data_IF_558030751934
#
_entry.id   IF_558030751934
#
_cell.length_a   1.000
_cell.length_b   1.000
_cell.length_c   1.000
_cell.angle_alpha   90.00
_cell.angle_beta   90.00
_cell.angle_gamma   90.00
#
_symmetry.space_group_name_H-M   'P 1'
#
loop_
_entity.id
_entity.type
_entity.pdbx_description
1 polymer ?
#
# COMPACT_ATOMS: atom_id res chain seq x y z
N UNK A 1 20.22 45.91 -8.34
CA UNK A 1 20.46 44.90 -6.83
C UNK A 1 18.74 44.54 -6.65
N UNK A 2 17.55 45.40 -6.65
CA UNK A 2 16.18 45.48 -6.15
C UNK A 2 15.55 44.27 -6.87
N UNK A 3 15.42 43.82 -7.97
CA UNK A 3 14.76 42.93 -9.19
C UNK A 3 15.08 41.37 -8.81
N UNK A 4 16.36 41.43 -8.49
CA UNK A 4 16.65 40.20 -7.64
C UNK A 4 16.14 38.90 -6.50
N UNK A 5 16.10 40.05 -5.55
CA UNK A 5 15.85 39.89 -4.55
C UNK A 5 14.04 39.38 -4.53
N UNK A 6 13.23 40.69 -4.99
CA UNK A 6 11.82 40.14 -5.37
C UNK A 6 11.82 39.00 -5.97
N UNK A 7 12.71 38.53 -6.85
CA UNK A 7 12.00 36.81 -7.24
C UNK A 7 12.61 35.82 -6.26
N UNK A 8 13.59 35.88 -6.13
CA UNK A 8 13.93 34.95 -4.37
C UNK A 8 12.62 34.93 -3.28
N UNK A 9 12.38 36.10 -3.37
CA UNK A 9 11.09 35.87 -2.42
C UNK A 9 9.68 35.34 -3.12
N UNK A 10 9.50 35.35 -4.31
CA UNK A 10 8.73 35.06 -5.04
C UNK A 10 8.23 33.50 -4.79
N UNK A 11 9.75 33.40 -5.05
CA UNK A 11 10.07 31.70 -5.77
C UNK A 11 10.12 30.85 -3.93
N UNK A 12 10.90 31.53 -3.15
CA UNK A 12 10.51 30.97 -1.69
C UNK A 12 8.75 30.92 -0.82
N UNK A 13 7.93 31.58 -1.34
CA UNK A 13 6.79 32.00 -1.40
C UNK A 13 6.04 30.93 -1.83
N UNK A 14 6.27 30.42 -3.34
CA UNK A 14 5.50 29.54 -3.91
C UNK A 14 5.72 28.45 -3.34
N UNK A 15 7.53 27.85 -3.16
CA UNK A 15 7.97 27.07 -2.25
C UNK A 15 7.24 26.12 -0.98
N UNK A 16 6.66 28.02 -0.39
CA UNK A 16 6.03 27.74 0.94
C UNK A 16 4.78 27.22 1.38
N UNK A 17 4.01 27.71 0.13
CA UNK A 17 2.88 27.59 -0.52
C UNK A 17 2.28 26.00 -0.88
N UNK A 18 3.57 25.66 -1.82
CA UNK A 18 3.33 24.14 -2.26
C UNK A 18 3.82 23.30 -1.33
N UNK A 19 4.45 23.36 -0.11
CA UNK A 19 4.85 22.52 1.00
C UNK A 19 4.00 22.87 1.94
N UNK A 20 3.28 23.83 2.33
CA UNK A 20 1.70 24.14 3.00
C UNK A 20 0.88 23.62 2.84
N UNK A 21 0.42 23.08 1.06
CA UNK A 21 -0.64 22.47 0.73
C UNK A 21 -0.16 21.10 0.73
N UNK A 22 0.79 20.61 1.02
CA UNK A 22 1.80 19.09 0.63
C UNK A 22 1.13 18.81 2.39
N UNK A 23 1.47 19.46 3.69
CA UNK A 23 1.43 19.43 4.24
C UNK A 23 -0.57 19.28 5.15
N UNK A 24 -1.07 19.93 4.24
CA UNK A 24 -2.34 20.26 4.56
C UNK A 24 -3.30 19.02 3.56
N UNK A 25 -2.66 19.10 2.56
CA UNK A 25 -3.24 18.05 1.53
C UNK A 25 -2.44 16.61 2.06
N UNK A 26 -2.36 16.33 2.92
CA UNK A 26 -2.06 14.88 3.01
C UNK A 26 -3.79 14.00 2.82
N UNK A 27 -4.25 13.90 1.63
CA UNK A 27 -5.44 13.20 2.03
C UNK A 27 -5.08 12.18 2.68
N UNK A 28 -6.23 12.17 3.87
CA UNK A 28 -6.80 11.14 4.73
C UNK A 28 -8.07 10.66 4.29
N UNK A 29 -7.25 9.54 3.44
CA UNK A 29 -8.95 8.76 3.29
C UNK A 29 -9.58 8.72 3.92
N UNK A 30 -11.35 9.32 2.88
CA UNK A 30 -12.56 9.38 3.66
C UNK A 30 -12.74 7.95 4.26
N UNK A 31 -12.40 7.36 3.65
CA UNK A 31 -12.67 6.06 4.07
C UNK A 31 -11.33 5.12 3.98
N UNK A 32 -10.66 5.09 4.66
CA UNK A 32 -9.91 3.99 5.42
C UNK A 32 -9.62 2.54 5.03
N UNK A 33 -11.28 1.73 5.14
CA UNK A 33 -11.49 0.68 4.97
C UNK A 33 -12.80 0.64 5.38
N UNK A 34 -13.52 -0.66 5.09
CA UNK A 34 -15.03 -0.63 5.24
C UNK A 34 -15.27 -1.91 5.75
N UNK A 35 -15.45 -2.39 6.70
CA UNK A 35 -16.04 -3.67 7.53
C UNK A 35 -17.02 -3.99 7.80
N UNK A 36 -17.70 -5.06 7.07
CA UNK A 36 -19.13 -6.12 7.30
C UNK A 36 -19.55 -7.49 6.90
N UNK A 37 -21.03 -7.10 6.98
CA UNK A 37 -20.79 -8.28 5.91
C UNK A 37 -20.95 -8.69 4.41
N UNK A 38 -20.41 -9.33 3.88
CA UNK A 38 -20.61 -9.38 1.99
C UNK A 38 -22.34 -10.04 1.84
N UNK A 39 -23.05 -8.65 1.60
CA UNK A 39 -24.56 -9.15 0.58
C UNK A 39 -24.24 -9.66 -0.59
N UNK A 40 -23.32 -8.94 -1.20
CA UNK A 40 -23.04 -9.80 -2.38
C UNK A 40 -21.69 -9.45 -2.84
N UNK A 41 -21.21 -10.73 -3.62
CA UNK A 41 -19.62 -10.34 -4.56
C UNK A 41 -19.43 -11.31 -5.47
N UNK A 42 -19.15 -10.41 -6.69
CA UNK A 42 -18.53 -11.14 -7.92
C UNK A 42 -17.15 -10.84 -8.02
N UNK A 43 -16.57 -11.48 -8.88
CA UNK A 43 -14.96 -11.21 -9.27
C UNK A 43 -14.76 -9.86 -9.60
N UNK A 44 -15.38 -8.83 -9.90
CA UNK A 44 -15.43 -7.14 -10.48
C UNK A 44 -15.91 -6.37 -8.93
N UNK A 45 -16.61 -6.78 -8.00
CA UNK A 45 -17.08 -5.95 -6.92
C UNK A 45 -17.90 -6.55 -5.67
N UNK A 46 -17.64 -6.00 -4.64
CA UNK A 46 -18.42 -6.58 -3.15
C UNK A 46 -19.47 -5.29 -2.91
N UNK A 47 -20.42 -5.92 -1.88
CA UNK A 47 -21.30 -5.18 -1.49
C UNK A 47 -21.20 -5.68 -0.23
N UNK A 48 -20.86 -4.39 0.64
CA UNK A 48 -20.50 -4.84 2.60
C UNK A 48 -21.30 -3.97 2.62
N UNK A 49 -22.71 -4.70 3.02
CA UNK A 49 -23.76 -4.36 4.91
C UNK A 49 -22.34 -3.98 5.89
N UNK A 50 -22.74 -2.52 6.08
CA UNK A 50 -22.10 -1.98 7.25
C UNK A 50 -23.21 -1.53 7.94
N UNK A 51 -24.10 -2.26 9.39
CA UNK A 51 -24.76 -1.61 10.10
C UNK A 51 -26.21 -1.14 8.86
N UNK A 52 -26.59 -2.08 8.29
CA UNK A 52 -27.59 -1.46 6.87
C UNK A 52 -27.49 -0.27 5.85
N UNK A 53 -25.85 -0.11 5.85
CA UNK A 53 -25.16 0.54 4.62
C UNK A 53 -24.54 0.17 3.90
N UNK A 54 -24.92 -0.08 2.33
CA UNK A 54 -24.46 -1.25 1.53
C UNK A 54 -23.75 -0.14 0.55
N UNK A 55 -22.36 -0.77 0.86
CA UNK A 55 -20.98 -0.28 -0.19
C UNK A 55 -20.74 -0.96 -1.21
N UNK A 56 -20.97 -0.25 -2.30
CA UNK A 56 -20.63 -0.96 -3.52
C UNK A 56 -18.78 -0.49 -3.88
N UNK A 57 -18.29 -2.10 -3.60
CA UNK A 57 -16.74 -1.80 -3.58
C UNK A 57 -16.08 -2.43 -4.92
N UNK A 58 -15.60 -1.82 -5.55
CA UNK A 58 -14.73 -2.85 -7.05
C UNK A 58 -13.65 -3.28 -6.31
N UNK A 59 -13.51 -4.38 -6.65
CA UNK A 59 -12.59 -5.69 -6.34
C UNK A 59 -11.38 -5.56 -7.08
N UNK A 60 -10.17 -6.16 -7.11
CA UNK A 60 -9.27 -7.18 -7.95
C UNK A 60 -9.62 -8.71 -7.89
N UNK A 61 -9.46 -9.27 -9.07
CA UNK A 61 -9.05 -11.01 -8.74
C UNK A 61 -8.84 -11.60 -7.55
N UNK A 62 -7.50 -11.15 -6.88
CA UNK A 62 -6.61 -11.39 -6.23
C UNK A 62 -7.63 -11.62 -4.49
N UNK A 63 -8.15 -10.13 -4.99
CA UNK A 63 -8.96 -9.61 -3.67
C UNK A 63 -10.00 -10.41 -3.53
N UNK A 64 -10.58 -11.20 -4.58
CA UNK A 64 -12.04 -11.99 -4.47
C UNK A 64 -11.68 -13.17 -4.33
N UNK A 65 -10.40 -13.99 -4.80
CA UNK A 65 -9.77 -14.97 -4.36
C UNK A 65 -9.49 -14.61 -2.89
N UNK A 66 -9.26 -13.76 -2.21
CA UNK A 66 -8.74 -13.78 -0.60
C UNK A 66 -9.73 -13.92 0.19
N UNK A 67 -11.35 -13.19 -0.37
CA UNK A 67 -12.36 -13.26 0.06
C UNK A 67 -12.44 -15.04 0.89
N UNK A 68 -12.76 -15.42 -0.40
CA UNK A 68 -13.48 -16.60 -0.62
C UNK A 68 -14.83 -16.76 -0.35
N UNK A 69 -14.91 -17.79 0.70
CA UNK A 69 -16.14 -18.25 1.05
C UNK A 69 -16.21 -17.38 2.36
N UNK A 70 -16.00 -16.58 3.15
CA UNK A 70 -16.00 -15.41 3.91
C UNK A 70 -17.05 -14.54 4.10
N UNK A 71 -18.20 -14.90 5.02
CA UNK A 71 -19.39 -14.45 5.07
C UNK A 71 -19.42 -12.43 5.58
N UNK A 72 -18.04 -11.95 6.16
CA UNK A 72 -17.57 -10.75 6.71
C UNK A 72 -16.35 -10.66 5.96
N UNK A 73 -16.42 -9.41 6.14
CA UNK A 73 -14.70 -9.04 5.10
C UNK A 73 -14.80 -7.88 6.07
N UNK A 74 -13.17 -6.94 5.62
CA UNK A 74 -12.47 -5.89 6.38
C UNK A 74 -11.43 -5.73 4.75
N UNK A 75 -11.93 -4.69 4.72
CA UNK A 75 -11.41 -4.21 2.48
C UNK A 75 -10.72 -2.57 3.09
N UNK A 76 -9.77 -3.01 2.89
CA UNK A 76 -8.63 -1.38 2.65
C UNK A 76 -9.28 -0.71 1.60
N UNK A 77 -9.71 0.96 1.29
CA UNK A 77 -10.40 1.17 0.36
C UNK A 77 -9.41 2.76 0.06
N UNK A 78 -10.09 2.62 -1.63
CA UNK A 78 -9.41 4.04 -2.19
C UNK A 78 -10.72 4.79 -2.66
N UNK A 79 -11.02 5.54 -2.23
CA UNK A 79 -12.26 6.81 -2.73
C UNK A 79 -11.60 7.05 -3.87
N UNK A 80 -11.86 7.46 -5.34
CA UNK A 80 -11.96 8.08 -6.24
C UNK A 80 -13.27 9.02 -6.34
N UNK A 81 -12.88 10.25 -6.70
CA UNK A 81 -14.04 11.03 -7.18
C UNK A 81 -13.82 11.79 -8.11
N UNK A 82 -15.13 11.95 -8.82
CA UNK A 82 -15.01 12.38 -10.31
C UNK A 82 -16.51 13.34 -10.32
N UNK A 83 -16.08 14.00 -10.74
CA UNK A 83 -17.43 15.28 -11.45
C UNK A 83 -18.51 14.44 -11.06
N UNK A 84 -19.03 13.36 -11.75
CA UNK A 84 -20.32 12.38 -11.60
C UNK A 84 -20.31 11.17 -11.54
N UNK A 85 -19.15 10.83 -10.65
CA UNK A 85 -19.23 9.47 -9.75
C UNK A 85 -18.06 9.82 -8.69
N UNK A 86 -18.68 8.79 -7.67
CA UNK A 86 -17.40 8.36 -6.77
C UNK A 86 -17.88 6.60 -6.86
N UNK A 87 -16.09 6.50 -7.30
CA UNK A 87 -15.66 5.17 -7.17
C UNK A 87 -15.01 4.50 -5.87
N UNK A 88 -15.25 3.24 -5.29
CA UNK A 88 -14.96 2.82 -4.11
C UNK A 88 -13.96 1.54 -4.56
N UNK A 89 -12.70 1.50 -4.67
CA UNK A 89 -12.39 0.66 -4.64
C UNK A 89 -11.30 -0.08 -3.25
N UNK A 90 -11.51 -1.64 -3.11
CA UNK A 90 -11.46 -2.35 -2.39
C UNK A 90 -10.45 -3.60 -2.42
N UNK A 91 -9.30 -3.78 -1.54
CA UNK A 91 -8.65 -4.49 -1.60
C UNK A 91 -7.59 -5.46 0.12
N UNK A 92 -7.83 -6.63 0.09
CA UNK A 92 -7.67 -7.46 1.12
C UNK A 92 -6.65 -6.85 1.82
N UNK A 93 -5.67 -6.56 0.96
CA UNK A 93 -4.28 -6.33 2.12
C UNK A 93 -4.25 -5.06 1.77
N UNK A 94 -3.18 -4.09 2.97
CA UNK A 94 -2.91 -2.90 3.36
C UNK A 94 -1.92 -2.52 1.77
N UNK A 95 -1.24 -3.79 1.59
CA UNK A 95 -0.09 -3.45 0.38
C UNK A 95 -0.22 -3.55 -0.57
N UNK A 96 -1.54 -4.43 -0.99
CA UNK A 96 -2.56 -4.02 -2.60
C UNK A 96 -3.30 -2.95 -2.56
N UNK A 97 -3.69 -1.89 -1.90
CA UNK A 97 -4.10 -0.77 -1.23
C UNK A 97 -3.16 0.22 -1.90
N UNK A 98 -1.86 -0.45 -1.25
CA UNK A 98 -0.41 1.00 -1.15
C UNK A 98 0.39 0.79 -3.14
N UNK A 99 0.32 -0.36 -3.25
CA UNK A 99 0.64 -0.36 -4.65
C UNK A 99 0.11 -0.03 -6.05
N UNK A 100 -1.69 -0.37 -5.41
CA UNK A 100 -2.69 0.59 -6.28
C UNK A 100 -2.47 1.73 -6.35
N UNK A 101 -2.16 2.48 -4.90
CA UNK A 101 -2.05 3.97 -4.93
C UNK A 101 -0.88 4.27 -5.79
N UNK A 102 0.57 3.26 -5.64
CA UNK A 102 1.97 3.86 -6.30
C UNK A 102 1.32 3.53 -8.16
N UNK A 103 0.30 2.81 -8.60
CA UNK A 103 0.29 2.49 -9.75
C UNK A 103 -0.38 3.48 -10.25
N UNK A 104 -1.75 4.57 -9.35
CA UNK A 104 -2.77 5.27 -10.08
C UNK A 104 -1.61 6.71 -10.35
N UNK A 105 -0.26 7.02 -9.67
CA UNK A 105 0.32 8.21 -10.06
C UNK A 105 0.79 7.93 -11.03
N UNK A 106 1.21 7.31 -11.94
CA UNK A 106 1.58 6.65 -13.30
C UNK A 106 1.19 7.43 -14.35
N UNK A 107 1.13 8.24 -14.95
CA UNK A 107 0.94 8.90 -15.88
C UNK A 107 0.40 7.89 -17.20
N UNK A 108 -0.88 8.10 -17.37
CA UNK A 108 -1.70 6.75 -18.14
C UNK A 108 -2.11 5.64 -17.75
N UNK A 109 -1.98 5.71 -16.20
CA UNK A 109 -2.45 4.29 -15.61
C UNK A 109 -4.16 4.94 -14.36
N UNK A 110 -5.18 4.80 -15.16
CA UNK A 110 -6.60 5.31 -13.75
C UNK A 110 -6.32 4.27 -12.85
N UNK A 111 -7.36 4.21 -12.28
CA UNK A 111 -7.74 3.16 -11.05
C UNK A 111 -8.51 1.79 -11.88
N UNK A 112 -9.29 2.00 -13.08
CA UNK A 112 -9.60 0.94 -13.74
C UNK A 112 -8.56 0.18 -14.52
N UNK A 113 -6.89 0.64 -14.81
CA UNK A 113 -5.80 0.06 -15.74
C UNK A 113 -5.10 -0.96 -14.34
N UNK A 114 -5.40 -0.18 -13.60
CA UNK A 114 -4.32 -0.41 -11.64
C UNK A 114 -4.97 -1.79 -11.33
N UNK A 115 -6.47 -1.26 -11.50
CA UNK A 115 -7.36 -2.80 -10.74
C UNK A 115 -7.17 -3.99 -11.63
N UNK A 116 -7.03 -3.60 -13.08
CA UNK A 116 -6.44 -4.76 -13.87
C UNK A 116 -4.99 -5.08 -13.86
N UNK A 117 -4.29 -4.49 -13.69
CA UNK A 117 -3.24 -4.93 -13.22
C UNK A 117 -2.77 -6.08 -12.37
N UNK A 118 -3.32 -5.27 -10.91
CA UNK A 118 -3.80 -5.92 -9.71
C UNK A 118 -4.81 -7.21 -9.98
N UNK A 119 -5.12 -7.20 -10.88
CA UNK A 119 -6.16 -8.51 -10.86
C UNK A 119 -5.70 -9.67 -11.69
N UNK A 120 -4.80 -9.45 -12.18
CA UNK A 120 -3.50 -10.13 -13.69
C UNK A 120 -2.08 -10.71 -12.81
N UNK A 121 -1.58 -10.08 -11.83
CA UNK A 121 -0.04 -10.10 -11.02
C UNK A 121 -0.82 -9.45 -9.28
N UNK A 122 -0.18 -11.00 -8.63
CA UNK A 122 -0.27 -10.50 -6.98
C UNK A 122 0.96 -9.75 -6.94
N UNK A 123 0.92 -9.28 -5.55
CA UNK A 123 1.74 -8.09 -4.95
C UNK A 123 3.08 -8.13 -5.03
N UNK A 124 3.45 -9.71 -4.49
CA UNK A 124 4.85 -10.28 -5.04
C UNK A 124 5.24 -10.02 -6.21
N UNK A 125 4.61 -10.78 -7.76
CA UNK A 125 5.07 -10.60 -8.51
C UNK A 125 5.10 -9.16 -9.45
N UNK A 126 3.80 -8.64 -9.50
CA UNK A 126 3.91 -7.09 -9.87
C UNK A 126 5.39 -6.18 -9.46
N UNK A 127 5.45 -6.17 -7.83
CA UNK A 127 6.69 -5.66 -7.30
C UNK A 127 8.36 -6.37 -7.63
N UNK A 128 8.39 -7.31 -7.62
CA UNK A 128 9.19 -8.25 -8.06
C UNK A 128 9.77 -7.69 -9.55
N UNK A 129 8.31 -7.78 -10.67
CA UNK A 129 8.88 -7.52 -11.95
C UNK A 129 9.31 -5.79 -11.86
N UNK A 130 8.89 -4.96 -11.39
CA UNK A 130 9.24 -3.55 -11.30
C UNK A 130 10.47 -3.64 -10.67
N UNK A 131 10.80 -4.28 -9.67
CA UNK A 131 12.11 -4.08 -8.99
C UNK A 131 13.52 -4.63 -10.02
N UNK A 132 13.07 -5.67 -10.71
CA UNK A 132 14.00 -6.54 -11.52
C UNK A 132 13.99 -5.94 -13.20
N UNK A 133 13.26 -4.60 -13.49
CA UNK A 133 12.94 -4.18 -14.38
C UNK A 133 12.64 -4.92 -15.95
N UNK A 134 11.45 -6.35 -15.39
CA UNK A 134 11.10 -6.91 -16.13
C UNK A 134 9.79 -6.14 -16.67
N UNK A 135 9.91 -5.65 -17.91
CA UNK A 135 9.02 -4.91 -18.72
C UNK A 135 7.73 -5.94 -19.57
N UNK A 136 8.56 -7.07 -19.60
CA UNK A 136 7.63 -8.21 -20.58
C UNK A 136 6.44 -8.46 -19.77
N UNK A 137 6.87 -8.71 -18.12
CA UNK A 137 5.59 -9.40 -17.49
C UNK A 137 4.48 -8.68 -17.35
N UNK A 138 4.80 -6.93 -17.00
CA UNK A 138 4.17 -6.12 -17.09
C UNK A 138 3.08 -5.96 -18.14
N UNK A 139 3.68 -6.13 -19.28
CA UNK A 139 3.19 -5.79 -20.76
C UNK A 139 2.27 -7.00 -21.12
N UNK A 140 2.63 -8.12 -20.29
CA UNK A 140 1.37 -9.77 -20.90
C UNK A 140 0.18 -9.31 -20.14
N UNK A 141 0.17 -7.90 -19.05
CA UNK A 141 -1.04 -8.06 -18.86
C UNK A 141 -2.46 -6.92 -19.75
N UNK A 142 -3.12 -7.57 -20.44
CA UNK A 142 -4.15 -7.34 -21.23
C UNK A 142 -4.37 -5.64 -21.31
N UNK A 143 -3.98 -5.02 -22.15
CA UNK A 143 -4.55 -3.09 -22.18
C UNK A 143 -3.74 -2.15 -21.75
N UNK A 144 -2.09 -2.91 -21.36
CA UNK A 144 -1.05 -2.75 -20.86
C UNK A 144 0.01 -2.32 -22.09
N UNK A 145 0.27 -1.59 -22.50
CA UNK A 145 0.94 -1.32 -24.06
C UNK A 145 2.60 -1.04 -23.54
N UNK A 146 3.23 -1.13 -24.21
CA UNK A 146 5.05 -1.13 -23.95
C UNK A 146 5.10 0.22 -23.49
N UNK A 147 4.79 1.49 -23.79
CA UNK A 147 4.90 2.81 -22.84
C UNK A 147 4.79 2.97 -21.67
N UNK A 148 3.77 2.10 -21.70
CA UNK A 148 3.21 2.41 -20.28
C UNK A 148 3.49 1.55 -18.88
N UNK A 149 4.25 -0.23 -19.74
CA UNK A 149 5.04 -0.39 -19.17
C UNK A 149 6.73 -0.60 -18.95
N UNK A 150 6.55 0.23 -19.61
CA UNK A 150 8.47 0.97 -19.41
C UNK A 150 8.44 2.29 -18.52
N UNK A 151 7.20 2.94 -18.61
CA UNK A 151 7.05 4.21 -17.61
C UNK A 151 6.42 3.40 -16.07
N UNK A 152 5.65 2.85 -15.72
CA UNK A 152 5.35 2.21 -15.00
C UNK A 152 6.93 1.23 -14.40
N UNK A 153 7.55 0.77 -14.97
CA UNK A 153 9.39 0.29 -14.27
C UNK A 153 10.04 1.74 -13.82
N UNK A 154 9.95 3.00 -14.60
CA UNK A 154 11.15 3.95 -14.29
C UNK A 154 10.43 5.09 -13.11
N UNK A 155 9.16 4.60 -13.15
CA UNK A 155 8.36 5.64 -12.12
C UNK A 155 8.21 5.05 -11.08
N UNK A 156 8.38 3.70 -10.94
CA UNK A 156 7.98 2.76 -9.42
C UNK A 156 9.09 2.30 -9.13
N UNK A 157 10.01 1.72 -10.06
CA UNK A 157 11.18 0.94 -9.47
C UNK A 157 12.05 1.30 -7.52
N UNK A 158 11.87 2.51 -7.48
CA UNK A 158 12.70 3.54 -6.63
C UNK A 158 11.80 3.80 -5.34
N UNK A 159 10.54 3.72 -5.76
CA UNK A 159 9.12 3.38 -4.68
C UNK A 159 9.14 2.08 -4.12
N UNK A 160 8.84 1.05 -4.97
CA UNK A 160 8.78 -0.46 -4.44
C UNK A 160 10.00 -0.99 -3.86
N UNK A 161 11.26 -0.98 -4.24
CA UNK A 161 12.25 -0.96 -3.06
C UNK A 161 12.09 -0.51 -1.61
N UNK A 162 11.67 0.86 -1.44
CA UNK A 162 11.73 1.13 -0.08
C UNK A 162 10.55 0.93 0.21
N UNK A 163 9.59 0.15 0.01
CA UNK A 163 7.91 -0.51 0.45
C UNK A 163 8.74 -1.74 0.71
N UNK A 164 8.95 -2.80 1.53
CA UNK A 164 8.75 -3.95 2.04
C UNK A 164 7.51 -4.83 1.55
N UNK A 165 7.22 -4.87 0.26
CA UNK A 165 5.77 -5.71 -0.35
C UNK A 165 6.08 -7.24 0.06
N UNK A 166 7.25 -7.38 1.20
CA UNK A 166 6.97 -9.49 1.00
C UNK A 166 6.06 -9.21 1.95
N UNK A 167 4.72 -9.47 1.13
CA UNK A 167 3.82 -10.32 2.14
C UNK A 167 4.08 -11.94 2.64
N UNK A 168 4.22 -12.04 3.87
CA UNK A 168 4.08 -12.73 4.52
C UNK A 168 2.69 -13.23 4.45
N UNK A 169 1.90 -14.07 3.56
CA UNK A 169 0.73 -14.60 3.84
C UNK A 169 0.83 -15.17 5.38
N UNK A 170 0.09 -14.90 5.97
CA UNK A 170 0.37 -15.17 7.29
C UNK A 170 1.14 -17.03 7.26
N UNK A 171 2.21 -17.49 7.31
CA UNK A 171 3.09 -18.17 7.65
C UNK A 171 2.70 -18.35 9.66
N UNK A 172 3.01 -19.16 10.24
CA UNK A 172 2.54 -19.38 11.17
C UNK A 172 2.90 -18.20 12.06
N UNK A 173 2.17 -17.71 13.61
CA UNK A 173 2.09 -16.50 14.22
C UNK A 173 3.34 -15.95 14.12
N UNK A 174 4.29 -16.30 14.53
CA UNK A 174 6.00 -15.74 14.88
C UNK A 174 6.34 -14.49 13.96
N UNK A 175 5.78 -14.83 12.89
CA UNK A 175 6.76 -13.73 11.87
C UNK A 175 5.49 -12.29 11.90
N UNK A 176 4.45 -12.36 12.37
CA UNK A 176 3.36 -10.98 12.48
C UNK A 176 4.20 -10.66 13.79
N UNK A 177 4.54 -11.52 15.08
CA UNK A 177 5.07 -11.13 16.09
C UNK A 177 6.37 -10.32 15.98
N UNK A 178 6.98 -10.55 15.02
CA UNK A 178 8.34 -10.11 14.70
C UNK A 178 8.01 -8.82 14.30
N UNK A 179 7.73 -8.61 13.12
CA UNK A 179 6.92 -7.37 12.04
C UNK A 179 6.20 -6.39 13.17
N UNK A 180 5.24 -6.28 14.04
CA UNK A 180 4.94 -5.55 14.89
C UNK A 180 6.24 -5.00 16.05
N UNK A 181 6.80 -5.98 16.73
CA UNK A 181 7.50 -5.43 17.55
C UNK A 181 9.00 -4.90 16.64
N UNK A 182 9.22 -4.31 15.29
CA UNK A 182 10.17 -4.30 14.43
C UNK A 182 9.72 -2.85 14.02
N UNK A 183 8.24 -2.66 14.13
CA UNK A 183 7.23 -1.20 13.59
C UNK A 183 7.30 -0.56 14.79
N UNK A 184 7.65 -1.04 15.99
CA UNK A 184 7.52 -0.50 17.11
C UNK A 184 9.09 0.27 17.79
N UNK A 185 9.61 -0.82 17.30
CA UNK A 185 11.07 -0.20 17.32
C UNK A 185 11.53 1.35 16.75
N UNK A 186 11.27 0.98 15.30
CA UNK A 186 11.62 2.03 14.16
C UNK A 186 10.74 3.09 14.88
N UNK A 187 9.67 3.52 14.98
CA UNK A 187 8.74 4.19 15.73
C UNK A 187 9.65 4.95 16.72
N UNK A 188 10.19 4.21 17.78
CA UNK A 188 10.78 4.44 18.85
C UNK A 188 12.16 5.31 18.50
N UNK A 189 12.61 5.24 17.32
CA UNK A 189 13.38 5.71 16.75
C UNK A 189 14.91 4.56 16.22
N UNK A 190 15.04 3.95 16.57
CA UNK A 190 15.86 2.50 16.08
C UNK A 190 15.86 2.47 15.08
N UNK A 191 17.41 2.21 14.16
CA UNK A 191 17.45 1.86 12.61
C UNK A 191 16.51 0.32 12.46
N UNK A 192 16.38 0.82 11.64
CA UNK A 192 15.61 -0.88 10.93
C UNK A 192 16.43 -2.15 10.80
N UNK A 193 18.04 -1.95 10.20
CA UNK A 193 18.54 -3.00 11.15
C UNK A 193 18.92 -3.05 12.12
N UNK A 194 19.25 -2.73 12.97
CA UNK A 194 19.69 -3.06 14.52
C UNK A 194 18.71 -3.86 14.88
N UNK A 195 17.51 -3.18 14.84
CA UNK A 195 16.31 -3.45 15.21
C UNK A 195 15.80 -4.92 15.01
N UNK A 196 15.85 -4.89 13.51
CA UNK A 196 15.82 -6.90 12.82
C UNK A 196 16.58 -7.55 13.62
N UNK A 197 18.24 -7.36 13.74
CA UNK A 197 19.31 -8.00 14.02
C UNK A 197 18.50 -8.66 15.71
N UNK A 198 18.94 -7.21 16.46
CA UNK A 198 17.92 -7.79 18.06
C UNK A 198 16.99 -8.84 18.23
N UNK A 199 15.79 -8.18 16.99
CA UNK A 199 14.80 -9.64 17.15
C UNK A 199 14.99 -10.74 17.01
N UNK A 200 15.78 -11.06 15.54
CA UNK A 200 16.39 -12.33 15.49
C UNK A 200 17.15 -13.08 16.02
N UNK A 201 17.60 -12.38 17.07
CA UNK A 201 18.23 -12.73 17.86
C UNK A 201 17.67 -13.65 19.37
N UNK A 202 16.48 -13.07 19.34
CA UNK A 202 15.28 -12.93 20.75
C UNK A 202 14.71 -14.25 20.51
N UNK A 203 14.42 -14.07 18.94
CA UNK A 203 13.47 -14.87 18.49
C UNK A 203 14.15 -16.20 18.23
N UNK A 204 15.89 -16.47 18.03
CA UNK A 204 16.19 -17.88 18.14
C UNK A 204 16.19 -18.33 19.67
N UNK A 205 16.08 -17.49 20.43
CA UNK A 205 16.35 -17.58 22.13
C UNK A 205 14.91 -18.35 22.52
N UNK A 206 13.79 -17.26 22.20
CA UNK A 206 12.57 -17.82 22.68
C UNK A 206 11.63 -17.59 21.68
N UNK A 207 11.16 -18.98 20.58
CA UNK A 207 10.29 -18.22 19.64
C UNK A 207 9.04 -17.91 19.78
N UNK A 208 8.44 -18.39 21.12
CA UNK A 208 7.14 -18.09 21.57
C UNK A 208 6.62 -16.60 22.68
N UNK A 209 7.94 -15.81 22.28
CA UNK A 209 7.76 -14.33 22.76
C UNK A 209 6.97 -13.78 22.45
N UNK A 210 5.79 -12.80 23.21
CA UNK A 210 4.80 -11.70 22.99
C UNK A 210 5.35 -10.68 22.56
N UNK A 211 4.70 -9.62 21.67
CA UNK A 211 5.24 -8.44 21.05
C UNK A 211 6.41 -7.60 22.05
N UNK A 212 5.52 -7.57 23.63
CA UNK A 212 5.85 -6.43 24.39
C UNK A 212 6.99 -6.92 24.99
N UNK A 213 7.07 -8.40 25.03
CA UNK A 213 8.53 -9.13 26.12
C UNK A 213 9.62 -9.17 24.68
N UNK A 214 9.31 -9.12 23.28
CA UNK A 214 10.08 -8.62 22.41
C UNK A 214 10.82 -7.41 22.62
N UNK A 215 9.88 -5.72 22.79
CA UNK A 215 10.24 -4.65 22.30
C UNK A 215 10.87 -4.93 23.45
N UNK A 216 10.93 -5.15 24.52
CA UNK A 216 11.47 -4.90 25.99
C UNK A 216 12.97 -5.35 25.99
N UNK A 217 12.67 -6.35 25.70
CA UNK A 217 14.03 -7.44 25.40
C UNK A 217 15.35 -6.63 24.58
N UNK A 218 14.34 -6.69 23.26
CA UNK A 218 15.41 -5.71 22.33
C UNK A 218 15.83 -4.51 22.79
N UNK A 219 15.18 -3.70 23.49
CA UNK A 219 15.53 -2.18 24.37
C UNK A 219 16.93 -2.37 25.53
N UNK A 220 17.35 -3.42 25.55
CA UNK A 220 18.25 -3.94 26.06
C UNK A 220 19.61 -3.95 25.38
N UNK A 221 19.16 -4.36 24.17
CA UNK A 221 20.30 -4.81 23.61
C UNK A 221 20.68 -3.68 22.37
N UNK A 222 19.57 -2.57 22.29
CA UNK A 222 19.49 -1.66 21.01
C UNK A 222 20.59 -0.47 21.78
#
# INVERSE_FOLDING_TARGET
>A
MKKKLYSLKKSSLIAFKLLYLQIIFNPRQMYAFISGKIAEITPAYAIVDNHGVGYFINITLNTFAAIGEQAEVKLYTHLQVLEDAHNLFGFYTVQERELFEMLITVSGVGCNTARLILSSLTVNELSTAIASEDIRTIQAVKGIGSKTAQRLVVDLKDKVKKTDFTETFAGPANNTVKNEALSALVILGFSKNAASKALDKLLKQSPDSSVEVLIREALKLL
#
